data_IF_504462480714
#
_entry.id   IF_504462480714
#
_cell.length_a   1.000
_cell.length_b   1.000
_cell.length_c   1.000
_cell.angle_alpha   90.00
_cell.angle_beta   90.00
_cell.angle_gamma   90.00
#
_symmetry.space_group_name_H-M   'P 1'
#
loop_
_entity.id
_entity.type
_entity.pdbx_description
1 polymer ?
#
# COMPACT_ATOMS: atom_id res chain seq x y z
N UNK A 1 -5.13 -4.16 -28.65
CA UNK A 1 -6.37 -4.20 -29.02
C UNK A 1 -7.30 -5.37 -29.70
N UNK A 2 -6.77 -6.13 -29.94
CA UNK A 2 -7.02 -6.90 -31.28
C UNK A 2 -7.86 -8.45 -30.77
N UNK A 3 -8.27 -8.65 -29.38
CA UNK A 3 -8.50 -9.95 -29.01
C UNK A 3 -10.05 -10.07 -28.74
N UNK A 4 -11.15 -9.45 -28.73
CA UNK A 4 -12.39 -9.57 -28.33
C UNK A 4 -13.47 -9.74 -29.09
N UNK A 5 -12.68 -9.59 -30.87
CA UNK A 5 -13.80 -9.86 -31.95
C UNK A 5 -14.41 -11.46 -31.99
N UNK A 6 -13.96 -12.43 -31.08
CA UNK A 6 -14.24 -13.77 -31.45
C UNK A 6 -15.17 -14.33 -30.17
N UNK A 7 -15.73 -13.35 -29.28
CA UNK A 7 -15.97 -14.03 -27.77
C UNK A 7 -17.31 -15.04 -28.25
N UNK A 8 -18.33 -15.27 -29.67
CA UNK A 8 -18.96 -15.79 -29.42
C UNK A 8 -19.23 -16.25 -31.02
N UNK A 9 -19.05 -17.45 -31.50
CA UNK A 9 -18.90 -17.87 -32.86
C UNK A 9 -18.37 -16.95 -34.28
N UNK A 10 -19.40 -16.96 -35.54
CA UNK A 10 -19.24 -15.84 -36.04
C UNK A 10 -20.11 -14.51 -35.90
N UNK A 11 -19.59 -13.59 -37.33
CA UNK A 11 -20.05 -12.43 -37.08
C UNK A 11 -21.64 -11.96 -36.56
N UNK A 12 -22.41 -13.27 -37.38
CA UNK A 12 -23.64 -12.93 -37.32
C UNK A 12 -24.41 -13.40 -36.06
N UNK A 13 -24.39 -14.27 -35.11
CA UNK A 13 -24.25 -14.67 -33.69
C UNK A 13 -24.03 -13.49 -32.74
N UNK A 14 -23.02 -12.81 -32.56
CA UNK A 14 -22.65 -11.75 -31.91
C UNK A 14 -23.88 -10.49 -32.33
N UNK A 15 -24.45 -10.36 -33.47
CA UNK A 15 -25.23 -9.80 -33.91
C UNK A 15 -26.67 -9.76 -33.53
N UNK A 16 -26.67 -11.03 -33.53
CA UNK A 16 -28.20 -11.28 -32.80
C UNK A 16 -28.03 -11.21 -31.16
N UNK A 17 -26.90 -11.57 -30.26
CA UNK A 17 -26.78 -11.49 -29.41
C UNK A 17 -27.04 -9.44 -28.91
N UNK A 18 -26.46 -8.69 -29.96
CA UNK A 18 -26.57 -6.81 -29.95
C UNK A 18 -28.17 -6.65 -30.11
N UNK A 19 -28.61 -7.51 -30.49
CA UNK A 19 -30.56 -7.31 -31.13
C UNK A 19 -30.49 -7.85 -30.04
N UNK A 20 -30.72 -8.54 -29.37
CA UNK A 20 -31.15 -9.00 -28.17
C UNK A 20 -31.21 -7.90 -26.81
N UNK A 21 -29.73 -7.70 -26.67
CA UNK A 21 -29.56 -6.69 -25.66
C UNK A 21 -30.41 -5.28 -26.25
N UNK A 22 -30.41 -4.94 -27.27
CA UNK A 22 -30.97 -4.03 -28.14
C UNK A 22 -32.57 -3.78 -27.41
N UNK A 23 -33.20 -4.99 -27.79
CA UNK A 23 -34.74 -5.08 -27.08
C UNK A 23 -34.79 -5.28 -26.28
N UNK A 24 -33.96 -5.31 -25.07
CA UNK A 24 -33.44 -5.18 -23.50
C UNK A 24 -33.46 -3.92 -23.32
N UNK A 25 -32.66 -3.29 -24.13
CA UNK A 25 -32.64 -1.64 -23.72
C UNK A 25 -33.55 -0.57 -23.92
N UNK A 26 -34.30 -0.89 -24.93
CA UNK A 26 -35.66 -0.92 -25.72
C UNK A 26 -36.35 -0.60 -24.56
N UNK A 27 -36.81 -1.93 -24.20
CA UNK A 27 -38.05 -1.87 -23.07
C UNK A 27 -37.41 -1.39 -21.74
N UNK A 28 -36.27 -1.18 -21.02
CA UNK A 28 -36.05 -0.79 -19.71
C UNK A 28 -36.24 0.89 -20.37
N UNK A 29 -35.60 1.71 -21.28
CA UNK A 29 -35.88 2.39 -21.94
C UNK A 29 -37.31 3.11 -22.07
N UNK A 30 -38.30 2.45 -22.40
CA UNK A 30 -39.92 2.46 -23.04
C UNK A 30 -40.32 2.43 -20.73
N UNK A 31 -40.12 1.72 -19.98
CA UNK A 31 -40.64 1.30 -18.62
C UNK A 31 -41.12 2.00 -17.92
N UNK A 32 -40.52 3.45 -17.79
CA UNK A 32 -40.81 4.33 -16.85
C UNK A 32 -41.95 5.32 -17.36
N UNK A 33 -41.43 5.67 -18.92
CA UNK A 33 -42.76 6.00 -19.81
C UNK A 33 -44.28 5.55 -19.41
N UNK A 34 -43.68 4.34 -19.81
CA UNK A 34 -45.29 3.02 -19.51
C UNK A 34 -45.80 2.91 -18.04
N UNK A 35 -44.98 3.15 -17.18
CA UNK A 35 -45.45 3.46 -16.04
C UNK A 35 -46.34 4.60 -15.36
N UNK A 36 -45.67 5.78 -16.20
CA UNK A 36 -46.23 7.39 -15.73
C UNK A 36 -47.82 7.00 -16.31
N UNK A 37 -47.60 6.83 -17.44
CA UNK A 37 -48.86 6.85 -18.56
C UNK A 37 -49.83 5.89 -18.02
N UNK A 38 -49.35 4.68 -18.00
CA UNK A 38 -50.36 3.46 -17.53
C UNK A 38 -51.19 4.21 -15.87
N UNK A 39 -50.44 5.03 -15.25
CA UNK A 39 -51.22 5.83 -13.84
C UNK A 39 -51.84 6.82 -14.41
N UNK A 40 -51.78 7.61 -15.75
CA UNK A 40 -53.04 8.40 -15.96
C UNK A 40 -54.37 7.80 -16.48
N UNK A 41 -53.76 6.75 -17.34
CA UNK A 41 -55.09 5.50 -17.90
C UNK A 41 -55.28 5.19 -17.03
N UNK A 42 -55.01 4.73 -15.25
CA UNK A 42 -55.40 4.36 -14.15
C UNK A 42 -56.61 5.59 -13.91
N UNK A 43 -56.16 6.44 -13.25
CA UNK A 43 -57.04 7.61 -13.23
C UNK A 43 -58.08 8.10 -14.39
N UNK A 44 -58.20 7.62 -15.23
CA UNK A 44 -58.87 8.19 -16.33
C UNK A 44 -60.63 6.61 -16.61
N UNK A 45 -59.58 5.56 -16.51
CA UNK A 45 -60.03 4.05 -16.05
C UNK A 45 -60.75 3.31 -14.84
N UNK A 46 -60.09 3.65 -13.90
CA UNK A 46 -60.00 2.51 -13.15
C UNK A 46 -60.48 3.57 -11.46
N UNK A 47 -60.48 4.67 -11.79
CA UNK A 47 -60.60 5.70 -10.88
C UNK A 47 -61.98 6.43 -10.27
N UNK A 48 -62.42 4.76 -10.05
CA UNK A 48 -64.11 4.87 -9.31
C UNK A 48 -64.59 3.69 -8.17
N UNK A 49 -63.19 2.22 -8.32
CA UNK A 49 -63.65 1.54 -7.48
C UNK A 49 -62.94 1.00 -5.84
N UNK A 50 -63.13 1.81 -5.08
CA UNK A 50 -62.12 1.40 -4.01
C UNK A 50 -62.86 0.78 -2.93
N UNK A 51 -63.96 0.22 -3.11
CA UNK A 51 -64.61 -0.99 -2.42
C UNK A 51 -65.61 -1.82 -3.08
N UNK A 52 -65.36 -2.38 -3.91
CA UNK A 52 -65.94 -3.37 -4.70
C UNK A 52 -66.26 -4.41 -3.87
N UNK A 53 -67.18 -4.59 -2.85
CA UNK A 53 -67.55 -5.66 -2.14
C UNK A 53 -67.64 -7.43 -3.05
N UNK A 54 -66.22 -7.85 -3.17
CA UNK A 54 -66.54 -9.31 -3.71
C UNK A 54 -66.88 -10.39 -2.56
N UNK A 55 -67.23 -9.51 -1.23
CA UNK A 55 -68.09 -9.90 -0.21
C UNK A 55 -69.27 -9.81 0.03
N UNK A 56 -70.10 -8.76 -1.09
CA UNK A 56 -71.56 -8.63 -1.02
C UNK A 56 -71.88 -9.44 -1.76
N UNK A 57 -71.38 -11.40 -1.43
CA UNK A 57 -72.37 -12.02 -2.05
C UNK A 57 -73.40 -12.48 -1.00
N UNK A 58 -74.82 -12.48 -0.55
CA UNK A 58 -75.55 -12.56 -0.12
C UNK A 58 -75.57 -14.05 0.87
N UNK A 59 -75.57 -13.89 2.10
CA UNK A 59 -74.32 -14.60 2.89
C UNK A 59 -76.10 -16.23 2.50
N UNK A 60 -75.55 -17.16 2.51
CA UNK A 60 -76.96 -18.38 1.87
C UNK A 60 -78.15 -18.53 3.60
N UNK A 61 -78.90 -17.85 3.49
CA UNK A 61 -79.95 -18.20 4.68
C UNK A 61 -80.48 -19.46 5.42
N UNK A 62 -80.01 -20.11 3.92
CA UNK A 62 -79.89 -21.48 4.21
C UNK A 62 -79.25 -22.40 4.66
N UNK A 63 -77.07 -21.87 4.50
CA UNK A 63 -76.45 -22.63 5.22
C UNK A 63 -75.51 -21.93 5.06
N UNK A 64 -75.14 -21.81 6.65
CA UNK A 64 -74.03 -20.67 6.66
C UNK A 64 -72.35 -21.00 6.36
N UNK A 65 -72.51 -22.26 5.82
CA UNK A 65 -70.91 -22.87 5.29
C UNK A 65 -71.53 -22.93 3.80
N UNK A 66 -71.89 -22.25 3.27
CA UNK A 66 -71.97 -22.31 1.65
C UNK A 66 -70.59 -21.90 1.01
N UNK A 67 -70.09 -22.46 0.45
CA UNK A 67 -68.89 -21.84 -0.54
C UNK A 67 -69.67 -21.57 -1.81
N UNK A 68 -69.57 -19.73 -1.58
CA UNK A 68 -70.32 -19.30 -2.53
C UNK A 68 -68.78 -18.95 -4.12
N UNK A 69 -68.17 -19.05 -3.93
CA UNK A 69 -67.27 -19.88 -5.03
C UNK A 69 -67.61 -20.90 -6.00
N UNK A 70 -68.59 -21.90 -5.25
CA UNK A 70 -68.96 -23.13 -6.22
C UNK A 70 -70.27 -22.96 -6.26
N UNK A 71 -70.42 -21.53 -6.77
CA UNK A 71 -72.56 -21.51 -7.22
C UNK A 71 -73.51 -22.53 -7.97
N UNK A 72 -73.10 -23.53 -8.37
CA UNK A 72 -73.50 -24.46 -9.26
C UNK A 72 -74.17 -25.35 -8.43
N UNK A 73 -74.43 -25.56 -7.13
CA UNK A 73 -74.74 -26.68 -6.10
C UNK A 73 -75.52 -25.91 -5.18
N UNK A 74 -75.57 -24.99 -4.92
CA UNK A 74 -76.80 -24.23 -4.26
C UNK A 74 -77.88 -23.59 -4.74
N UNK A 75 -79.06 -24.15 -4.78
CA UNK A 75 -80.53 -23.38 -5.52
C UNK A 75 -80.45 -22.12 -4.83
N UNK A 76 -80.16 -21.43 -3.69
CA UNK A 76 -80.40 -20.12 -3.84
C UNK A 76 -79.33 -19.25 -4.37
N UNK A 77 -77.88 -19.54 -4.70
CA UNK A 77 -76.85 -18.99 -5.41
C UNK A 77 -77.19 -19.36 -7.01
N UNK A 78 -77.96 -20.37 -7.47
CA UNK A 78 -78.61 -20.63 -9.17
C UNK A 78 -79.48 -19.73 -9.17
N UNK A 79 -80.52 -18.86 -8.56
CA UNK A 79 -81.30 -18.15 -8.97
C UNK A 79 -80.98 -16.46 -8.68
N UNK A 80 -79.22 -16.22 -7.95
CA UNK A 80 -79.01 -15.25 -7.71
C UNK A 80 -78.15 -14.43 -9.13
N UNK A 81 -78.20 -14.00 -9.60
CA UNK A 81 -77.44 -13.69 -10.70
C UNK A 81 -76.74 -11.79 -9.93
N UNK A 82 -75.17 -12.48 -9.98
CA UNK A 82 -74.93 -10.84 -9.07
C UNK A 82 -74.95 -9.82 -9.49
N UNK A 83 -75.25 -9.13 -9.16
CA UNK A 83 -75.38 -8.09 -9.98
C UNK A 83 -74.15 -7.10 -10.00
N UNK A 84 -73.76 -7.04 -11.09
CA UNK A 84 -72.26 -6.46 -11.39
C UNK A 84 -71.90 -5.48 -10.52
N UNK A 85 -70.90 -5.21 -10.20
CA UNK A 85 -70.19 -3.86 -9.27
C UNK A 85 -70.35 -3.26 -10.41
N UNK A 86 -71.68 -1.97 -10.30
CA UNK A 86 -71.71 -0.80 -11.55
C UNK A 86 -70.15 -0.46 -12.08
N UNK A 87 -69.41 0.35 -10.84
CA UNK A 87 -68.36 0.49 -11.26
C UNK A 87 -67.09 -0.20 -11.63
N UNK A 88 -66.69 -1.56 -11.54
CA UNK A 88 -66.40 -2.51 -12.33
C UNK A 88 -66.38 -2.79 -13.79
N UNK A 89 -67.80 -2.76 -13.85
CA UNK A 89 -68.37 -2.64 -15.09
C UNK A 89 -67.99 -1.43 -16.18
N UNK A 90 -68.32 -0.13 -15.30
CA UNK A 90 -67.52 1.05 -15.77
C UNK A 90 -66.42 0.69 -16.44
N UNK A 91 -64.93 0.77 -15.26
CA UNK A 91 -63.89 0.27 -15.39
C UNK A 91 -63.97 -0.70 -16.68
N UNK A 92 -64.79 -1.77 -16.95
CA UNK A 92 -64.24 -3.07 -18.02
C UNK A 92 -64.83 -2.29 -19.25
N UNK A 93 -65.86 -1.61 -19.37
CA UNK A 93 -65.94 -0.77 -20.33
C UNK A 93 -65.30 0.27 -20.94
N UNK A 94 -64.52 1.09 -20.29
CA UNK A 94 -63.32 2.09 -20.02
C UNK A 94 -62.46 0.82 -21.30
N UNK A 95 -62.33 -0.10 -20.20
CA UNK A 95 -60.98 -0.68 -20.71
C UNK A 95 -61.32 -0.66 -22.45
N UNK A 96 -62.34 -1.36 -22.67
CA UNK A 96 -62.78 -2.05 -23.81
C UNK A 96 -62.93 -1.12 -25.08
N UNK A 97 -63.49 0.45 -24.63
CA UNK A 97 -63.54 1.54 -25.33
C UNK A 97 -62.00 2.41 -25.74
N UNK A 98 -61.10 1.50 -24.65
CA UNK A 98 -59.58 2.40 -25.06
C UNK A 98 -58.59 1.01 -25.54
N UNK A 99 -59.20 0.45 -25.65
CA UNK A 99 -59.17 -1.47 -26.40
C UNK A 99 -58.64 -1.11 -27.72
N UNK A 100 -57.63 -1.10 -28.76
CA UNK A 100 -57.31 -1.45 -30.24
C UNK A 100 -57.53 -2.30 -30.93
N UNK A 101 -57.09 -3.45 -30.72
CA UNK A 101 -56.56 -4.73 -30.85
C UNK A 101 -56.87 -5.91 -30.44
N UNK A 102 -57.71 -6.54 -31.06
CA UNK A 102 -58.49 -7.67 -30.26
C UNK A 102 -59.11 -7.89 -29.21
N UNK A 103 -59.19 -8.67 -28.38
CA UNK A 103 -60.07 -8.69 -26.63
C UNK A 103 -59.49 -8.39 -25.67
N UNK A 104 -59.83 -7.45 -24.93
CA UNK A 104 -58.76 -7.40 -23.56
C UNK A 104 -58.94 -9.16 -22.55
N UNK A 105 -57.46 -9.25 -22.20
CA UNK A 105 -56.81 -10.17 -21.72
C UNK A 105 -57.40 -10.16 -20.58
N UNK A 106 -58.39 -10.35 -19.77
CA UNK A 106 -59.46 -10.72 -18.51
C UNK A 106 -58.57 -11.38 -17.77
N UNK A 107 -57.98 -12.73 -18.18
CA UNK A 107 -57.39 -13.95 -17.89
C UNK A 107 -56.03 -13.28 -16.99
N UNK A 108 -55.31 -12.63 -17.26
CA UNK A 108 -54.40 -11.76 -16.76
C UNK A 108 -54.46 -11.23 -15.66
N UNK A 109 -55.37 -10.61 -15.61
CA UNK A 109 -55.89 -9.57 -14.34
C UNK A 109 -57.14 -9.69 -13.51
N UNK A 110 -56.59 -9.13 -12.00
CA UNK A 110 -57.72 -8.99 -10.75
C UNK A 110 -58.22 -8.08 -10.65
N UNK A 111 -59.48 -8.37 -11.16
CA UNK A 111 -60.56 -7.10 -11.25
C UNK A 111 -60.84 -6.44 -9.99
N UNK A 112 -60.53 -6.86 -8.98
CA UNK A 112 -60.78 -6.54 -7.38
C UNK A 112 -59.66 -5.39 -7.14
N UNK A 113 -58.55 -5.69 -8.07
CA UNK A 113 -57.39 -4.60 -7.92
C UNK A 113 -57.43 -3.38 -8.88
N UNK A 114 -58.45 -3.59 -9.89
CA UNK A 114 -58.00 -2.62 -10.82
C UNK A 114 -58.67 -0.84 -10.17
N UNK A 115 -58.54 -0.44 -8.81
CA UNK A 115 -59.32 0.72 -8.65
C UNK A 115 -57.73 1.04 -7.73
N UNK A 116 -56.50 -0.01 -7.21
CA UNK A 116 -55.88 0.15 -6.40
C UNK A 116 -54.60 0.24 -6.82
N UNK A 117 -54.31 -0.71 -8.42
CA UNK A 117 -53.26 -0.94 -9.46
C UNK A 117 -53.15 -0.56 -10.65
N UNK A 118 -53.21 0.35 -11.19
CA UNK A 118 -52.65 0.83 -12.08
C UNK A 118 -52.16 -0.68 -13.42
N UNK A 119 -51.91 -1.46 -12.49
CA UNK A 119 -50.59 -2.46 -13.65
C UNK A 119 -51.82 -3.52 -13.98
N UNK A 120 -52.84 -3.52 -13.17
CA UNK A 120 -53.62 -4.56 -13.57
C UNK A 120 -54.81 -4.20 -14.36
N UNK A 121 -55.05 -2.88 -14.79
CA UNK A 121 -55.18 -2.44 -15.53
C UNK A 121 -54.80 -2.61 -17.14
N UNK A 122 -53.47 -2.70 -17.01
CA UNK A 122 -52.38 -2.70 -18.20
C UNK A 122 -52.14 -4.34 -18.39
N UNK A 123 -52.45 -5.06 -17.41
CA UNK A 123 -52.44 -6.74 -17.91
C UNK A 123 -53.90 -7.30 -19.06
N UNK A 124 -54.64 -6.27 -19.02
CA UNK A 124 -55.83 -6.39 -20.13
C UNK A 124 -55.53 -6.29 -21.40
N UNK A 125 -54.53 -5.59 -21.53
CA UNK A 125 -53.58 -4.92 -23.07
C UNK A 125 -52.31 -5.96 -23.39
N UNK A 126 -52.29 -7.02 -22.27
CA UNK A 126 -51.24 -7.66 -22.59
C UNK A 126 -51.94 -9.47 -23.57
N UNK A 127 -50.93 -10.11 -24.40
CA UNK A 127 -51.22 -11.10 -24.51
C UNK A 127 -51.77 -11.80 -24.12
N UNK A 128 -53.52 -12.77 -24.68
CA UNK A 128 -54.24 -13.71 -23.14
C UNK A 128 -53.40 -14.58 -22.17
N UNK A 129 -51.85 -15.30 -22.51
CA UNK A 129 -51.66 -16.24 -21.72
C UNK A 129 -49.97 -15.77 -21.43
N UNK A 130 -49.79 -15.94 -20.33
CA UNK A 130 -48.50 -16.08 -19.63
C UNK A 130 -47.83 -15.00 -18.78
N UNK A 131 -49.43 -14.05 -18.41
CA UNK A 131 -48.70 -12.54 -17.77
C UNK A 131 -49.61 -12.50 -16.26
N UNK A 132 -50.02 -13.50 -16.09
CA UNK A 132 -50.78 -13.54 -14.78
C UNK A 132 -50.03 -13.45 -13.44
N UNK A 133 -49.05 -13.93 -13.81
CA UNK A 133 -47.95 -14.24 -12.02
C UNK A 133 -46.79 -12.67 -12.50
N UNK A 134 -47.26 -12.02 -13.37
CA UNK A 134 -46.16 -10.70 -13.18
C UNK A 134 -46.63 -9.43 -13.04
N UNK A 135 -45.80 -8.95 -11.60
CA UNK A 135 -46.26 -8.05 -10.59
C UNK A 135 -46.46 -6.75 -10.86
N UNK A 136 -45.35 -6.29 -12.09
CA UNK A 136 -45.36 -4.84 -12.61
C UNK A 136 -44.97 -5.14 -14.17
N UNK A 137 -44.68 -3.76 -14.27
CA UNK A 137 -44.22 -3.25 -15.61
C UNK A 137 -43.05 -3.78 -16.22
N UNK A 138 -42.48 -3.30 -14.59
CA UNK A 138 -40.53 -3.69 -14.86
C UNK A 138 -40.57 -5.19 -14.72
N UNK A 139 -41.44 -5.86 -14.45
CA UNK A 139 -40.99 -7.54 -15.00
C UNK A 139 -41.66 -8.13 -16.34
N UNK A 140 -42.57 -7.13 -16.64
CA UNK A 140 -42.94 -8.23 -17.75
C UNK A 140 -41.54 -7.75 -18.90
N UNK A 141 -41.78 -8.65 -20.27
CA UNK A 141 -40.63 -8.83 -21.14
C UNK A 141 -40.78 -7.93 -22.16
N UNK A 142 -39.78 -7.74 -23.14
CA UNK A 142 -40.39 -6.45 -24.02
C UNK A 142 -42.07 -6.86 -24.82
N UNK A 143 -42.01 -7.98 -25.23
CA UNK A 143 -43.12 -7.81 -25.68
C UNK A 143 -44.01 -7.36 -25.21
N UNK A 144 -44.53 -7.56 -23.93
CA UNK A 144 -45.49 -7.21 -23.37
C UNK A 144 -45.71 -5.86 -22.72
N UNK A 145 -44.54 -4.96 -22.63
CA UNK A 145 -44.29 -3.68 -22.98
C UNK A 145 -44.73 -3.16 -24.07
N UNK A 146 -44.34 -3.54 -25.58
CA UNK A 146 -44.74 -3.74 -26.92
C UNK A 146 -46.42 -3.60 -27.27
N UNK A 147 -46.92 -4.64 -26.58
CA UNK A 147 -47.93 -5.25 -26.42
C UNK A 147 -49.12 -3.97 -25.83
N UNK A 148 -48.55 -3.75 -24.67
CA UNK A 148 -49.88 -2.46 -23.94
C UNK A 148 -49.69 -1.29 -24.77
N UNK A 149 -48.55 -0.96 -25.27
CA UNK A 149 -48.25 0.20 -26.17
C UNK A 149 -49.20 0.21 -27.30
N UNK A 150 -49.04 -1.00 -28.10
CA UNK A 150 -49.68 -1.08 -29.61
C UNK A 150 -51.35 -1.36 -29.25
N UNK A 151 -52.24 -2.04 -28.24
CA UNK A 151 -53.11 -2.17 -27.58
C UNK A 151 -54.28 -1.39 -26.98
N UNK A 152 -53.42 -0.07 -26.68
CA UNK A 152 -54.20 0.59 -26.00
C UNK A 152 -54.16 1.84 -26.51
N UNK A 153 -55.18 2.87 -26.52
CA UNK A 153 -55.29 3.43 -27.42
C UNK A 153 -54.69 4.99 -26.77
N UNK A 154 -54.47 4.62 -25.92
CA UNK A 154 -53.51 6.25 -25.56
C UNK A 154 -52.32 6.28 -25.30
N UNK A 155 -51.65 5.16 -25.82
CA UNK A 155 -50.04 5.25 -25.86
C UNK A 155 -50.16 5.76 -27.27
N UNK A 156 -50.97 4.91 -28.41
CA UNK A 156 -50.96 5.08 -29.96
C UNK A 156 -51.00 6.89 -30.08
N UNK A 157 -52.28 7.43 -29.07
CA UNK A 157 -52.19 8.88 -29.72
C UNK A 157 -50.97 9.44 -28.67
N UNK A 158 -50.24 9.16 -28.31
CA UNK A 158 -49.19 9.77 -27.34
C UNK A 158 -48.29 9.65 -28.55
N UNK A 159 -47.67 8.44 -29.17
CA UNK A 159 -46.56 8.37 -29.68
C UNK A 159 -46.32 8.36 -31.23
N UNK A 160 -47.46 8.49 -31.80
CA UNK A 160 -47.60 9.13 -33.15
C UNK A 160 -49.50 9.01 -33.53
N UNK A 161 -49.53 10.29 -33.90
CA UNK A 161 -50.89 10.16 -34.64
C UNK A 161 -51.31 9.41 -36.03
N UNK A 162 -50.23 9.11 -36.50
CA UNK A 162 -49.72 8.17 -37.93
C UNK A 162 -50.18 6.83 -37.09
N UNK A 163 -50.45 6.34 -35.86
CA UNK A 163 -50.82 5.15 -35.18
C UNK A 163 -52.70 5.30 -34.86
N UNK A 164 -53.04 6.45 -35.57
CA UNK A 164 -54.54 6.06 -35.54
C UNK A 164 -54.83 5.90 -37.08
N UNK A 165 -56.16 4.99 -37.28
CA UNK A 165 -56.57 4.06 -38.07
C UNK A 165 -56.56 4.90 -39.57
N UNK A 166 -56.65 4.13 -40.92
CA UNK A 166 -55.80 2.66 -40.98
C UNK A 166 -54.81 3.79 -41.63
N UNK A 167 -53.22 2.71 -40.92
CA UNK A 167 -51.90 3.09 -42.25
C UNK A 167 -51.86 2.67 -43.44
N UNK A 168 -51.90 3.92 -44.71
CA UNK A 168 -52.04 3.64 -45.88
C UNK A 168 -50.76 1.72 -45.87
N UNK A 169 -51.06 0.91 -46.46
CA UNK A 169 -49.82 -0.26 -46.22
C UNK A 169 -48.46 0.09 -46.53
N UNK A 170 -48.52 0.98 -46.79
CA UNK A 170 -46.93 1.15 -47.52
C UNK A 170 -46.48 1.83 -45.64
N UNK A 171 -46.91 2.13 -44.64
CA UNK A 171 -46.42 2.83 -43.41
C UNK A 171 -47.04 2.53 -42.50
N UNK A 172 -46.49 1.28 -42.10
CA UNK A 172 -46.35 0.33 -40.44
C UNK A 172 -45.79 1.56 -39.11
N UNK A 173 -46.79 1.61 -38.46
CA UNK A 173 -46.53 2.55 -36.88
C UNK A 173 -45.39 1.80 -36.38
N UNK A 174 -44.61 2.47 -35.88
CA UNK A 174 -43.16 2.25 -35.30
C UNK A 174 -43.09 1.19 -34.17
N UNK A 175 -44.34 1.05 -33.40
CA UNK A 175 -44.29 0.37 -32.46
C UNK A 175 -44.54 -1.44 -32.88
N UNK A 176 -45.21 -1.60 -34.00
CA UNK A 176 -45.43 -2.73 -35.26
C UNK A 176 -44.27 -2.82 -35.60
N UNK A 177 -42.95 -1.96 -36.23
CA UNK A 177 -41.95 -2.74 -37.00
C UNK A 177 -41.11 -2.68 -35.67
N UNK A 178 -41.19 -2.22 -34.32
CA UNK A 178 -40.16 -2.56 -33.08
C UNK A 178 -40.91 -4.08 -32.88
N UNK A 179 -42.11 -4.07 -32.30
CA UNK A 179 -42.60 -5.52 -32.37
C UNK A 179 -42.35 -6.67 -33.20
N UNK A 180 -42.08 -6.43 -34.86
CA UNK A 180 -41.55 -7.40 -35.64
C UNK A 180 -40.10 -7.66 -35.54
N UNK A 181 -39.32 -6.81 -34.93
CA UNK A 181 -37.96 -6.97 -34.62
C UNK A 181 -37.54 -7.98 -33.86
N UNK A 182 -38.87 -7.73 -32.58
CA UNK A 182 -38.82 -8.58 -31.21
C UNK A 182 -39.28 -10.35 -32.07
N UNK A 183 -40.04 -10.36 -32.75
CA UNK A 183 -40.24 -11.22 -33.41
C UNK A 183 -38.92 -12.42 -33.90
N UNK A 184 -38.65 -11.75 -35.01
CA UNK A 184 -37.16 -11.77 -35.86
C UNK A 184 -36.12 -12.40 -35.37
N UNK A 185 -35.87 -11.64 -34.14
CA UNK A 185 -34.65 -11.83 -33.17
C UNK A 185 -35.10 -13.16 -32.49
N UNK A 186 -36.27 -13.31 -31.59
CA UNK A 186 -36.57 -14.35 -31.19
C UNK A 186 -36.82 -15.52 -31.89
N UNK A 187 -37.21 -15.79 -33.05
CA UNK A 187 -37.70 -16.71 -33.69
C UNK A 187 -36.94 -17.50 -34.61
N UNK A 188 -35.95 -16.39 -35.02
CA UNK A 188 -34.69 -17.04 -35.87
C UNK A 188 -34.30 -18.62 -35.03
N UNK A 189 -34.05 -19.67 -35.54
CA UNK A 189 -33.83 -20.91 -35.22
C UNK A 189 -32.51 -21.05 -35.12
N UNK A 190 -31.95 -19.80 -36.07
CA UNK A 190 -29.84 -20.06 -35.55
C UNK A 190 -29.20 -19.23 -35.24
N UNK A 191 -30.09 -18.43 -34.56
CA UNK A 191 -29.79 -16.92 -33.82
C UNK A 191 -28.53 -16.39 -34.32
N UNK A 192 -28.38 -16.23 -35.94
CA UNK A 192 -27.66 -15.13 -36.64
C UNK A 192 -28.71 -13.92 -37.22
N UNK A 193 -27.91 -12.62 -37.20
CA UNK A 193 -28.22 -11.64 -37.94
C UNK A 193 -27.30 -10.86 -38.29
N UNK A 194 -27.88 -10.91 -39.54
CA UNK A 194 -26.78 -9.82 -40.53
C UNK A 194 -26.22 -8.18 -40.11
N UNK A 195 -25.14 -7.77 -40.48
CA UNK A 195 -24.74 -6.51 -40.07
C UNK A 195 -25.91 -5.44 -40.50
N UNK A 196 -26.61 -5.93 -41.43
CA UNK A 196 -27.30 -4.57 -42.36
C UNK A 196 -28.84 -5.09 -41.67
N UNK A 197 -29.17 -6.39 -40.99
CA UNK A 197 -30.35 -6.48 -40.42
C UNK A 197 -30.71 -5.69 -39.53
N UNK A 198 -29.10 -5.72 -38.27
CA UNK A 198 -28.65 -5.34 -37.12
C UNK A 198 -28.71 -3.78 -37.16
N UNK A 199 -28.16 -3.12 -38.28
CA UNK A 199 -28.45 -1.73 -38.16
C UNK A 199 -29.77 -1.12 -38.24
N UNK A 200 -30.68 -2.07 -39.24
CA UNK A 200 -32.07 -1.49 -39.64
C UNK A 200 -32.75 -1.72 -37.80
N UNK A 201 -32.70 -2.43 -37.31
CA UNK A 201 -33.07 -3.25 -36.11
C UNK A 201 -32.92 -1.75 -35.22
N UNK A 202 -31.63 -1.44 -35.10
CA UNK A 202 -31.15 -0.27 -34.33
C UNK A 202 -31.69 0.85 -34.37
N UNK A 203 -31.76 1.21 -36.03
CA UNK A 203 -32.06 2.47 -36.26
C UNK A 203 -34.03 2.14 -35.92
N UNK A 204 -34.54 1.23 -36.18
CA UNK A 204 -36.48 1.47 -36.06
C UNK A 204 -36.34 1.68 -34.27
N UNK A 205 -35.20 0.79 -33.60
CA UNK A 205 -35.78 0.94 -32.05
C UNK A 205 -35.16 2.45 -32.09
N UNK A 206 -34.02 3.24 -32.47
CA UNK A 206 -33.79 4.45 -31.82
C UNK A 206 -35.16 5.50 -32.56
N UNK A 207 -35.47 5.52 -33.48
CA UNK A 207 -36.35 5.92 -34.02
C UNK A 207 -37.51 5.98 -33.11
N UNK A 208 -37.97 4.59 -32.34
CA UNK A 208 -39.44 4.67 -31.25
C UNK A 208 -38.65 5.49 -30.33
N UNK A 209 -37.78 5.17 -29.60
CA UNK A 209 -37.49 6.12 -28.60
C UNK A 209 -37.24 7.81 -28.77
N UNK A 210 -36.92 8.16 -29.67
CA UNK A 210 -36.26 9.55 -30.41
C UNK A 210 -37.60 10.67 -30.57
N UNK A 211 -38.21 9.57 -31.74
CA UNK A 211 -39.17 10.21 -32.46
C UNK A 211 -40.55 11.55 -31.90
N UNK A 212 -41.19 10.16 -30.62
CA UNK A 212 -42.17 11.12 -30.23
C UNK A 212 -42.05 11.96 -29.29
N UNK A 213 -42.85 12.88 -29.71
CA UNK A 213 -42.55 13.91 -28.58
C UNK A 213 -42.75 13.52 -27.07
N UNK A 214 -43.31 12.75 -26.92
CA UNK A 214 -43.80 12.20 -24.91
C UNK A 214 -42.59 11.42 -24.86
N UNK A 215 -41.62 11.22 -25.77
CA UNK A 215 -40.05 10.76 -25.47
C UNK A 215 -39.09 11.22 -25.57
N UNK A 216 -38.84 12.25 -25.93
CA UNK A 216 -38.05 13.04 -26.36
C UNK A 216 -37.17 14.16 -25.24
N UNK A 217 -38.39 13.93 -24.40
CA UNK A 217 -37.80 14.73 -22.89
C UNK A 217 -37.54 13.47 -21.51
N UNK A 218 -38.05 12.08 -21.51
CA UNK A 218 -37.63 10.85 -21.44
C UNK A 218 -36.35 10.46 -20.59
N UNK A 219 -36.17 10.36 -19.41
CA UNK A 219 -34.83 10.34 -19.48
C UNK A 219 -34.14 8.44 -20.12
N UNK A 220 -34.84 7.93 -19.54
CA UNK A 220 -34.75 6.76 -19.66
C UNK A 220 -34.80 6.28 -21.09
N UNK A 221 -35.46 6.87 -21.82
CA UNK A 221 -35.74 6.96 -23.37
C UNK A 221 -34.35 7.44 -24.33
N UNK A 222 -34.01 8.65 -23.49
CA UNK A 222 -32.31 9.02 -23.71
C UNK A 222 -31.76 8.58 -23.43
N UNK A 223 -31.29 7.77 -22.77
CA UNK A 223 -30.25 6.98 -22.00
C UNK A 223 -30.12 5.49 -23.39
N UNK A 224 -31.50 5.00 -23.52
CA UNK A 224 -31.68 4.17 -24.17
C UNK A 224 -30.75 4.32 -25.83
N UNK A 225 -31.67 5.55 -26.25
CA UNK A 225 -31.30 5.99 -27.36
C UNK A 225 -29.37 5.93 -27.50
N UNK A 226 -28.87 6.64 -26.75
CA UNK A 226 -27.20 6.53 -26.47
C UNK A 226 -26.65 4.95 -26.36
N UNK A 227 -27.49 4.52 -25.64
CA UNK A 227 -27.04 3.11 -25.79
C UNK A 227 -27.11 1.95 -26.84
N UNK A 228 -28.30 2.46 -27.26
CA UNK A 228 -28.20 1.35 -28.76
C UNK A 228 -26.92 1.82 -29.96
N UNK A 229 -26.63 3.24 -29.43
CA UNK A 229 -25.58 3.62 -30.45
C UNK A 229 -24.26 3.14 -30.46
N UNK A 230 -24.05 3.30 -28.79
CA UNK A 230 -22.94 2.57 -28.43
C UNK A 230 -22.89 1.70 -28.74
N UNK A 231 -23.51 0.19 -28.25
CA UNK A 231 -23.86 -0.96 -29.28
C UNK A 231 -23.81 -0.99 -30.60
N UNK A 232 -23.44 -0.27 -31.33
CA UNK A 232 -23.74 -0.57 -32.66
C UNK A 232 -21.98 -0.53 -32.91
N UNK A 233 -21.12 -0.36 -32.52
CA UNK A 233 -19.70 0.23 -32.34
C UNK A 233 -19.24 -0.84 -31.07
N UNK A 234 -19.27 -0.73 -30.27
CA UNK A 234 -18.71 -1.75 -29.31
C UNK A 234 -19.08 -3.28 -29.20
N UNK A 235 -18.46 -4.15 -28.63
CA UNK A 235 -18.46 -5.87 -28.42
C UNK A 235 -18.94 -5.64 -27.18
N UNK A 236 -20.23 -6.68 -27.23
CA UNK A 236 -20.69 -6.88 -26.25
C UNK A 236 -19.84 -7.43 -25.00
N UNK A 237 -20.39 -7.18 -23.84
CA UNK A 237 -19.63 -7.76 -22.52
C UNK A 237 -20.23 -9.03 -21.79
N UNK A 238 -19.44 -9.80 -21.38
CA UNK A 238 -19.90 -10.64 -20.68
C UNK A 238 -20.85 -10.65 -19.50
N UNK A 239 -21.00 -9.00 -18.87
CA UNK A 239 -21.54 -8.89 -17.87
C UNK A 239 -23.01 -8.28 -18.18
N UNK A 240 -23.35 -7.97 -19.66
CA UNK A 240 -24.96 -7.63 -20.17
C UNK A 240 -25.05 -8.92 -20.86
N UNK A 241 -24.28 -10.11 -21.20
CA UNK A 241 -25.26 -11.05 -21.28
C UNK A 241 -25.69 -11.92 -20.31
N UNK A 242 -24.86 -11.99 -19.15
CA UNK A 242 -24.86 -12.78 -17.62
C UNK A 242 -26.09 -11.99 -16.97
N UNK A 243 -26.67 -10.59 -17.29
CA UNK A 243 -27.48 -9.69 -17.16
C UNK A 243 -28.64 -10.34 -18.15
N UNK A 244 -28.75 -10.24 -19.21
CA UNK A 244 -29.78 -10.81 -20.15
C UNK A 244 -30.26 -11.91 -20.00
N UNK A 245 -29.55 -13.30 -19.70
CA UNK A 245 -29.55 -14.19 -19.34
C UNK A 245 -30.70 -14.59 -17.89
N UNK A 246 -30.07 -13.83 -17.00
CA UNK A 246 -31.19 -13.16 -15.34
C UNK A 246 -31.68 -12.81 -16.28
N UNK A 247 -32.61 -12.04 -16.72
CA UNK A 247 -33.72 -11.34 -16.86
C UNK A 247 -34.81 -12.40 -17.75
N UNK A 248 -34.04 -13.02 -18.91
CA UNK A 248 -34.70 -13.90 -19.51
C UNK A 248 -35.22 -14.90 -19.02
N UNK A 249 -34.70 -15.55 -17.55
CA UNK A 249 -35.13 -16.60 -17.20
C UNK A 249 -36.16 -16.54 -16.09
N UNK A 250 -35.84 -15.13 -15.80
CA UNK A 250 -37.28 -14.59 -14.89
C UNK A 250 -38.25 -14.34 -15.64
N UNK A 251 -38.57 -13.97 -16.83
CA UNK A 251 -39.37 -13.24 -17.48
C UNK A 251 -40.03 -14.83 -18.29
N UNK A 252 -39.65 -15.95 -18.37
CA UNK A 252 -40.17 -17.02 -18.64
C UNK A 252 -39.58 -17.35 -20.10
N UNK A 253 -38.67 -16.33 -20.47
CA UNK A 253 -38.63 -16.42 -21.72
C UNK A 253 -37.72 -18.09 -22.53
N UNK A 254 -37.99 -18.47 -23.26
CA UNK A 254 -37.42 -19.68 -23.92
C UNK A 254 -36.82 -19.13 -25.06
N UNK A 255 -35.08 -18.88 -25.13
CA UNK A 255 -34.56 -18.98 -25.88
C UNK A 255 -33.76 -20.57 -26.81
N UNK A 256 -33.93 -20.46 -27.66
CA UNK A 256 -33.55 -21.62 -28.22
C UNK A 256 -32.56 -22.32 -27.93
N UNK A 257 -32.85 -23.82 -27.65
CA UNK A 257 -31.76 -24.72 -26.47
C UNK A 257 -30.46 -24.59 -27.36
N UNK A 258 -30.14 -24.34 -28.41
CA UNK A 258 -28.89 -23.65 -29.42
C UNK A 258 -28.29 -22.49 -28.47
N UNK A 259 -28.90 -21.16 -28.26
CA UNK A 259 -28.84 -20.32 -27.91
C UNK A 259 -28.38 -20.38 -26.58
N UNK A 260 -28.91 -21.14 -25.79
CA UNK A 260 -29.10 -21.45 -23.95
C UNK A 260 -27.35 -22.39 -24.02
N UNK A 261 -27.21 -23.66 -24.95
CA UNK A 261 -25.96 -24.50 -25.54
C UNK A 261 -24.72 -22.97 -25.52
N UNK A 262 -25.07 -22.33 -26.39
CA UNK A 262 -23.96 -21.77 -27.13
C UNK A 262 -23.31 -20.35 -26.13
N UNK A 263 -24.12 -20.18 -25.08
CA UNK A 263 -23.67 -19.39 -23.93
C UNK A 263 -23.28 -19.91 -22.59
N UNK A 264 -23.75 -21.44 -22.56
CA UNK A 264 -23.12 -22.47 -21.19
C UNK A 264 -21.83 -22.33 -21.54
N UNK A 265 -21.31 -22.48 -22.86
CA UNK A 265 -20.04 -22.99 -23.61
C UNK A 265 -19.10 -21.74 -23.25
N UNK A 266 -20.07 -20.31 -23.80
CA UNK A 266 -19.02 -19.30 -23.53
C UNK A 266 -18.67 -19.04 -22.22
N UNK A 267 -19.46 -19.33 -21.61
CA UNK A 267 -18.94 -18.88 -19.34
C UNK A 267 -18.17 -20.44 -19.19
N UNK A 268 -18.06 -20.99 -19.88
CA UNK A 268 -17.15 -22.12 -19.40
C UNK A 268 -15.99 -21.95 -19.98
N UNK A 269 -15.74 -21.34 -21.02
CA UNK A 269 -14.35 -20.53 -21.58
C UNK A 269 -14.19 -19.92 -20.36
N UNK A 270 -14.79 -18.71 -20.45
CA UNK A 270 -14.49 -17.71 -19.06
C UNK A 270 -13.60 -18.27 -17.88
N UNK A 271 -14.11 -19.36 -17.10
CA UNK A 271 -14.17 -19.88 -15.82
C UNK A 271 -12.15 -20.59 -16.56
N UNK A 272 -12.38 -21.18 -16.93
CA UNK A 272 -10.93 -21.36 -17.99
C UNK A 272 -9.94 -20.75 -17.73
N UNK A 273 -10.47 -19.64 -18.84
CA UNK A 273 -9.35 -18.25 -18.66
C UNK A 273 -9.08 -17.69 -17.44
N UNK A 274 -10.05 -17.49 -16.74
CA UNK A 274 -9.61 -16.85 -15.03
C UNK A 274 -8.92 -17.64 -14.43
N UNK A 275 -9.29 -18.70 -14.51
CA UNK A 275 -8.22 -19.57 -13.78
C UNK A 275 -6.87 -19.96 -14.28
N UNK A 276 -6.79 -19.60 -15.50
CA UNK A 276 -5.17 -19.59 -16.01
C UNK A 276 -4.74 -18.01 -16.09
N UNK A 277 -5.50 -17.13 -16.09
CA UNK A 277 -5.12 -16.36 -15.13
C UNK A 277 -4.45 -16.13 -13.66
N UNK A 278 -5.56 -16.34 -13.04
CA UNK A 278 -5.03 -16.91 -11.86
C UNK A 278 -3.98 -17.60 -11.41
N UNK A 279 -3.43 -18.68 -11.87
CA UNK A 279 -2.48 -19.29 -11.52
C UNK A 279 -0.95 -18.56 -12.26
N UNK A 280 -0.81 -17.79 -13.45
CA UNK A 280 -0.31 -17.03 -13.92
C UNK A 280 0.06 -15.99 -12.71
N UNK A 281 -0.71 -15.22 -12.44
CA UNK A 281 -0.33 -14.45 -11.20
C UNK A 281 0.46 -14.98 -9.84
N UNK A 282 -0.19 -15.98 -9.48
CA UNK A 282 0.60 -16.81 -8.59
C UNK A 282 1.87 -17.05 -8.61
N UNK A 283 2.15 -17.64 -10.28
CA UNK A 283 3.26 -17.88 -10.32
C UNK A 283 4.81 -16.79 -10.41
N UNK A 284 4.27 -16.00 -10.87
CA UNK A 284 4.83 -14.13 -11.00
C UNK A 284 4.82 -14.22 -9.62
N UNK A 285 3.96 -13.97 -8.69
CA UNK A 285 4.19 -13.81 -6.76
C UNK A 285 5.13 -13.96 -6.18
N UNK A 286 5.53 -15.60 -6.60
CA UNK A 286 5.84 -16.65 -5.86
C UNK A 286 7.63 -16.67 -6.86
N UNK A 287 7.98 -16.27 -7.72
CA UNK A 287 9.23 -15.69 -8.56
C UNK A 287 9.72 -14.05 -8.08
N UNK A 288 8.49 -13.24 -7.95
CA UNK A 288 8.80 -12.31 -7.03
C UNK A 288 9.39 -12.15 -5.75
N UNK A 289 8.83 -13.08 -4.95
CA UNK A 289 9.25 -13.10 -2.95
C UNK A 289 10.49 -14.02 -3.85
N UNK A 290 10.88 -15.16 -3.63
CA UNK A 290 12.17 -15.65 -4.26
C UNK A 290 13.01 -14.07 -4.47
N UNK A 291 12.81 -13.58 -5.69
CA UNK A 291 13.82 -12.89 -5.88
C UNK A 291 14.31 -11.64 -4.96
N UNK A 292 13.16 -11.29 -4.29
CA UNK A 292 13.22 -10.15 -3.36
C UNK A 292 14.17 -10.46 -2.00
N UNK A 293 13.66 -12.13 -1.67
CA UNK A 293 14.89 -13.06 -0.27
C UNK A 293 15.80 -12.72 -0.95
N UNK A 294 16.46 -13.42 -2.19
CA UNK A 294 17.80 -13.70 -2.91
C UNK A 294 18.49 -11.78 -2.45
N UNK A 295 17.64 -10.89 -2.66
CA UNK A 295 18.53 -9.48 -3.05
C UNK A 295 18.82 -9.42 -1.58
N UNK A 296 17.55 -9.78 -0.65
CA UNK A 296 17.95 -9.53 0.92
C UNK A 296 19.24 -10.43 1.27
N UNK A 297 19.31 -10.96 1.06
CA UNK A 297 20.62 -12.14 1.68
C UNK A 297 21.68 -11.68 1.26
N UNK A 298 21.80 -11.06 0.01
CA UNK A 298 23.41 -10.48 -0.89
C UNK A 298 23.57 -9.05 -0.10
N UNK A 299 22.28 -8.54 0.33
CA UNK A 299 22.72 -6.91 0.85
C UNK A 299 23.21 -7.13 2.33
N UNK A 300 22.76 -8.27 3.17
CA UNK A 300 23.21 -8.60 4.56
C UNK A 300 24.78 -9.58 4.39
N UNK A 301 25.36 -9.83 3.84
CA UNK A 301 26.38 -10.70 3.21
C UNK A 301 27.33 -9.08 3.11
N UNK A 302 26.82 -8.37 2.30
CA UNK A 302 27.72 -7.13 2.14
C UNK A 302 28.13 -6.52 3.34
N UNK A 303 27.27 -6.54 3.85
CA UNK A 303 27.48 -5.68 5.04
C UNK A 303 27.35 -6.29 6.01
N UNK A 304 27.87 -7.60 6.11
CA UNK A 304 28.78 -8.12 7.29
C UNK A 304 30.19 -8.44 6.89
N UNK A 305 30.01 -8.28 5.47
CA UNK A 305 32.01 -8.24 5.24
C UNK A 305 32.41 -6.81 5.58
N UNK A 306 31.33 -5.54 5.17
CA UNK A 306 32.18 -4.38 5.78
C UNK A 306 32.05 -4.18 7.36
N UNK A 307 31.56 -4.35 8.03
CA UNK A 307 31.74 -4.67 9.21
C UNK A 307 32.82 -5.45 9.98
N UNK A 308 32.92 -6.83 9.50
CA UNK A 308 34.40 -7.48 9.86
C UNK A 308 35.78 -6.79 8.96
N UNK A 309 35.27 -5.96 7.63
CA UNK A 309 36.33 -5.32 7.48
C UNK A 309 36.91 -4.41 8.45
N UNK A 310 35.98 -3.55 9.03
CA UNK A 310 35.90 -1.96 9.62
C UNK A 310 36.44 -2.44 11.26
N UNK A 311 36.35 -3.95 11.87
CA UNK A 311 37.10 -4.08 12.79
C UNK A 311 38.07 -4.66 12.46
N UNK A 312 38.41 -5.17 11.73
CA UNK A 312 40.39 -6.02 11.32
C UNK A 312 40.89 -4.56 11.52
N UNK A 313 40.62 -3.60 10.88
CA UNK A 313 41.20 -2.12 10.72
C UNK A 313 41.30 -1.38 11.60
N UNK A 314 40.30 -1.53 12.46
CA UNK A 314 40.15 -1.03 13.87
C UNK A 314 41.04 -1.88 14.67
N UNK A 315 41.43 -2.81 14.98
CA UNK A 315 41.98 -3.95 15.81
C UNK A 315 43.65 -3.05 15.41
N UNK A 316 44.13 -3.55 14.22
CA UNK A 316 45.07 -3.51 13.88
C UNK A 316 45.52 -1.71 13.90
N UNK A 317 44.68 -0.66 13.95
CA UNK A 317 45.29 0.61 14.65
C UNK A 317 45.41 0.77 15.66
N UNK A 318 44.22 0.22 16.60
CA UNK A 318 44.76 0.30 18.07
C UNK A 318 46.21 -0.91 18.12
N UNK A 319 46.47 -1.66 17.68
CA UNK A 319 47.48 -2.20 18.35
C UNK A 319 48.73 -2.26 17.63
N UNK A 320 48.99 -1.08 16.56
CA UNK A 320 49.99 -0.40 16.15
C UNK A 320 50.27 1.11 17.31
N UNK A 321 48.88 1.70 17.68
CA UNK A 321 48.92 2.94 18.64
C UNK A 321 49.42 2.60 20.31
N UNK A 322 49.26 0.87 20.68
CA UNK A 322 49.47 0.53 21.69
C UNK A 322 51.36 0.48 21.27
N UNK A 323 51.83 -0.23 20.55
CA UNK A 323 53.27 -0.70 20.17
C UNK A 323 53.47 0.91 20.48
N UNK A 324 53.38 1.90 20.13
CA UNK A 324 53.97 2.98 19.53
C UNK A 324 53.93 3.67 21.04
N UNK A 325 52.98 3.89 21.77
CA UNK A 325 53.08 4.18 23.09
C UNK A 325 54.43 3.24 23.87
N UNK A 326 54.53 1.91 23.73
CA UNK A 326 55.34 0.97 24.25
C UNK A 326 56.54 1.91 23.75
N UNK A 327 56.84 2.17 22.86
CA UNK A 327 58.06 2.18 22.56
C UNK A 327 58.51 3.28 23.06
N UNK A 328 57.12 4.31 23.22
CA UNK A 328 57.41 5.97 23.89
C UNK A 328 58.14 5.89 25.04
N UNK A 329 57.42 4.91 25.85
CA UNK A 329 57.50 4.96 27.63
C UNK A 329 59.14 4.56 27.61
N UNK A 330 59.33 3.34 26.85
CA UNK A 330 60.67 2.38 26.65
C UNK A 330 61.69 3.52 26.25
N UNK A 331 61.84 4.45 25.29
CA UNK A 331 62.52 5.86 24.87
C UNK A 331 63.10 6.75 26.55
N UNK A 332 61.62 6.73 27.06
CA UNK A 332 61.12 8.31 27.99
C UNK A 332 62.34 7.44 28.53
N UNK A 333 62.22 5.95 29.48
CA UNK A 333 62.69 5.33 30.86
C UNK A 333 64.48 5.25 30.49
N UNK A 334 64.54 5.12 29.38
CA UNK A 334 66.47 5.44 28.67
C UNK A 334 66.59 6.53 28.97
N UNK A 335 66.15 7.09 29.07
CA UNK A 335 66.47 9.04 28.73
C UNK A 335 66.49 9.04 30.45
N UNK A 336 65.65 8.85 31.14
CA UNK A 336 65.23 9.23 32.48
C UNK A 336 66.94 8.18 33.22
N UNK A 337 67.07 7.51 32.94
CA UNK A 337 68.25 6.20 33.48
C UNK A 337 69.32 6.95 33.00
N UNK A 338 69.80 7.27 31.64
CA UNK A 338 71.15 8.12 31.39
C UNK A 338 71.10 9.40 31.86
N UNK A 339 70.04 10.28 32.61
CA UNK A 339 70.57 11.33 33.31
C UNK A 339 70.90 11.27 35.03
N UNK A 340 70.09 10.13 35.43
CA UNK A 340 70.37 9.33 36.81
C UNK A 340 72.09 9.21 36.59
N UNK A 341 71.81 8.35 35.75
CA UNK A 341 73.52 7.87 35.75
C UNK A 341 74.55 8.97 35.43
N UNK A 342 74.24 10.09 34.71
CA UNK A 342 75.19 11.26 34.48
C UNK A 342 75.37 12.38 35.58
N UNK A 343 74.18 12.30 36.51
CA UNK A 343 73.95 13.11 37.84
C UNK A 343 74.97 12.06 38.97
N UNK A 344 74.60 11.14 38.94
CA UNK A 344 75.32 10.17 40.33
C UNK A 344 76.78 10.64 39.50
N UNK A 345 77.35 10.17 38.00
CA UNK A 345 78.67 10.42 38.13
C UNK A 345 79.20 11.96 38.26
N UNK A 346 78.59 13.12 37.73
CA UNK A 346 79.17 14.54 37.93
C UNK A 346 78.59 14.17 39.59
N UNK A 347 78.27 14.20 40.74
CA UNK A 347 78.48 14.31 41.76
C UNK A 347 79.55 13.43 42.65
N UNK A 348 79.84 12.51 42.05
CA UNK A 348 80.96 11.60 42.41
C UNK A 348 82.34 11.93 41.80
N UNK A 349 82.07 12.65 40.69
CA UNK A 349 83.40 13.82 40.20
C UNK A 349 83.88 14.94 41.26
N UNK A 350 82.91 15.41 41.71
CA UNK A 350 82.42 16.54 42.69
C UNK A 350 82.98 16.18 44.23
N UNK A 351 82.79 15.53 44.52
CA UNK A 351 83.19 14.68 45.78
C UNK A 351 84.49 14.41 45.71
N UNK A 352 85.03 13.50 44.91
CA UNK A 352 86.48 13.39 44.63
C UNK A 352 87.54 14.86 44.48
N UNK A 353 86.76 15.61 43.86
CA UNK A 353 87.90 16.73 44.25
C UNK A 353 87.71 17.36 45.33
N UNK A 354 86.15 17.41 45.79
CA UNK A 354 86.40 17.67 47.26
C UNK A 354 87.65 17.17 48.03
N UNK A 355 87.42 15.70 47.70
CA UNK A 355 88.47 14.76 48.74
C UNK A 355 89.93 15.42 48.21
N UNK A 356 90.44 15.47 46.94
CA UNK A 356 91.69 15.81 47.15
C UNK A 356 91.96 17.37 47.29
N UNK A 357 90.93 18.50 47.27
CA UNK A 357 91.26 19.32 47.92
C UNK A 357 91.79 19.62 49.00
N UNK A 358 90.67 18.88 49.74
CA UNK A 358 91.11 18.53 51.39
C UNK A 358 92.43 18.12 51.66
N UNK A 359 92.77 16.98 50.88
CA UNK A 359 94.04 16.46 51.05
C UNK A 359 95.44 17.22 50.95
N UNK A 360 95.51 18.46 49.88
CA UNK A 360 96.45 18.70 49.36
C UNK A 360 96.54 19.92 50.79
N UNK A 361 95.24 20.21 51.57
CA UNK A 361 95.26 21.18 52.22
C UNK A 361 95.93 20.70 53.84
N UNK A 362 95.55 19.21 54.22
CA UNK A 362 96.30 18.71 55.14
C UNK A 362 97.40 18.29 54.93
N UNK A 363 97.79 18.14 53.84
CA UNK A 363 99.77 17.63 53.54
C UNK A 363 100.48 19.56 53.94
N UNK A 364 99.51 20.22 53.20
CA UNK A 364 100.28 21.20 53.18
C UNK A 364 100.21 22.01 55.09
N UNK A 365 99.08 21.54 55.63
CA UNK A 365 99.39 22.12 56.87
C UNK A 365 100.42 21.10 57.55
N UNK A 366 100.31 19.54 57.71
CA UNK A 366 101.39 18.69 58.17
C UNK A 366 102.94 18.83 57.84
N UNK A 367 102.82 19.50 56.80
CA UNK A 367 104.46 19.93 55.90
C UNK A 367 104.88 21.57 56.70
N UNK A 368 104.00 22.30 57.50
CA UNK A 368 104.29 23.40 58.12
C UNK A 368 104.38 23.03 59.48
N UNK A 369 103.96 22.12 60.02
CA UNK A 369 103.52 21.25 61.05
C UNK A 369 105.24 20.84 61.67
N UNK A 370 105.97 20.41 60.64
CA UNK A 370 107.29 19.63 60.32
C UNK A 370 108.24 20.31 60.18
N UNK A 371 108.07 21.73 59.57
CA UNK A 371 108.65 22.84 59.57
C UNK A 371 108.90 23.80 60.75
N UNK A 372 107.97 23.87 60.94
CA UNK A 372 108.05 24.22 62.39
C UNK A 372 108.71 23.41 63.56
N UNK A 373 108.12 22.10 63.80
CA UNK A 373 108.80 21.27 65.05
C UNK A 373 110.41 20.96 64.60
N UNK A 374 110.67 21.07 63.12
CA UNK A 374 111.96 21.43 63.11
C UNK A 374 113.30 22.43 63.40
N UNK A 375 112.36 23.96 63.17
CA UNK A 375 112.76 25.03 63.25
C UNK A 375 113.28 24.58 65.07
N UNK A 376 112.03 24.20 65.82
CA UNK A 376 112.10 24.67 67.11
C UNK A 376 113.20 23.31 67.55
N UNK A 377 112.82 22.04 67.11
CA UNK A 377 114.27 21.71 67.56
C UNK A 377 115.74 21.90 67.10
N UNK A 378 116.05 22.68 65.76
CA UNK A 378 116.94 22.89 66.18
C UNK A 378 117.60 24.57 66.58
N UNK A 379 116.64 24.96 66.81
CA UNK A 379 116.54 26.07 68.46
C UNK A 379 117.34 25.71 69.98
N UNK A 380 116.00 24.54 69.91
CA UNK A 380 116.37 23.60 71.09
C UNK A 380 118.29 23.36 71.11
N UNK A 381 119.01 22.74 70.21
CA UNK A 381 120.08 21.63 69.64
C UNK A 381 121.20 23.29 70.19
N UNK A 382 120.74 24.33 69.35
CA UNK A 382 121.79 25.48 69.20
C UNK A 382 121.68 26.17 71.14
N UNK A 383 120.75 26.06 71.25
CA UNK A 383 120.73 26.57 72.99
C UNK A 383 121.44 25.70 73.64
N UNK A 384 120.96 23.98 73.77
CA UNK A 384 121.84 22.91 74.18
C UNK A 384 123.15 23.45 73.85
N UNK A 385 123.96 23.65 73.02
CA UNK A 385 125.06 23.63 72.21
C UNK A 385 126.13 24.63 73.08
N UNK A 386 124.88 26.07 73.13
CA UNK A 386 125.66 27.28 73.72
C UNK A 386 125.58 27.10 74.99
N UNK A 387 124.69 26.04 76.00
CA UNK A 387 124.53 25.74 77.24
C UNK A 387 125.75 24.87 77.61
N UNK A 388 126.46 23.90 76.80
CA UNK A 388 127.07 22.89 76.74
C UNK A 388 128.77 23.51 76.63
N UNK A 389 128.84 24.37 75.75
CA UNK A 389 129.79 25.62 75.58
C UNK A 389 130.53 26.64 76.75
N UNK A 390 129.22 27.37 77.07
CA UNK A 390 129.46 27.98 78.36
C UNK A 390 129.72 27.32 79.55
N UNK A 391 129.09 25.63 79.96
CA UNK A 391 130.10 24.97 80.66
C UNK A 391 131.34 24.72 80.33
N UNK A 392 131.60 24.43 79.29
CA UNK A 392 133.23 24.39 79.16
C UNK A 392 133.72 25.45 78.94
N UNK A 393 132.88 26.87 78.56
CA UNK A 393 134.57 28.15 79.26
C UNK A 393 134.33 28.35 80.28
N UNK A 394 133.37 27.67 81.70
CA UNK A 394 133.40 27.64 82.89
C UNK A 394 134.42 26.65 82.93
N UNK A 395 134.37 25.64 82.85
CA UNK A 395 135.59 24.85 83.29
C UNK A 395 137.06 24.92 82.87
N UNK A 396 137.12 25.87 81.40
CA UNK A 396 138.65 26.18 81.29
C UNK A 396 138.93 27.03 81.63
N UNK A 397 138.39 28.34 82.12
CA UNK A 397 138.05 29.51 82.73
C UNK A 397 138.88 28.78 84.13
N UNK A 398 137.88 28.00 85.12
CA UNK A 398 138.58 27.09 86.37
C UNK A 398 139.96 26.70 85.94
N UNK A 399 140.04 25.82 85.22
CA UNK A 399 141.28 25.33 85.20
C UNK A 399 142.77 26.14 84.65
N UNK A 400 142.30 27.25 83.67
CA UNK A 400 143.20 28.36 83.67
C UNK A 400 143.58 28.77 85.08
N UNK A 401 142.31 29.30 86.03
CA UNK A 401 143.01 30.06 87.12
C UNK A 401 143.36 28.98 87.84
N UNK A 402 143.78 27.82 87.82
CA UNK A 402 144.40 26.75 88.72
C UNK A 402 145.98 27.17 88.13
N UNK A 403 145.64 26.84 86.79
CA UNK A 403 147.36 26.94 86.10
C UNK A 403 148.03 27.94 86.20
N UNK A 404 147.23 29.76 86.24
CA UNK A 404 147.86 31.07 86.61
C UNK A 404 148.24 31.22 88.00
N UNK A 405 147.39 30.43 88.98
CA UNK A 405 148.54 30.15 90.13
C UNK A 405 149.35 29.06 90.81
N UNK A 406 149.95 28.36 89.15
CA UNK A 406 150.82 27.54 89.19
C UNK A 406 152.29 28.08 88.90
N UNK A 407 152.11 29.45 87.89
CA UNK A 407 153.16 29.98 86.91
C UNK A 407 153.31 31.69 87.70
N UNK A 408 152.94 31.66 88.24
CA UNK A 408 153.53 33.14 89.42
C UNK A 408 154.25 32.53 90.30
N UNK A 409 154.49 31.56 90.52
CA UNK A 409 155.76 31.17 91.87
C UNK A 409 156.93 30.69 91.34
N UNK A 410 157.36 30.83 89.70
CA UNK A 410 158.35 29.67 89.07
C UNK A 410 159.20 30.57 88.14
N UNK A 411 159.74 31.72 88.30
CA UNK A 411 161.36 32.33 87.69
C UNK A 411 161.63 33.56 88.31
N UNK A 412 162.05 33.59 89.67
CA UNK A 412 163.10 34.34 90.15
C UNK A 412 164.58 33.25 89.40
N UNK A 413 165.60 33.90 88.81
CA UNK A 413 167.03 33.52 88.95
C UNK A 413 167.49 32.94 87.40
N UNK A 414 168.23 33.23 86.83
CA UNK A 414 169.64 33.64 86.89
C UNK A 414 170.33 34.02 85.59
N UNK A 415 171.46 34.49 85.73
CA UNK A 415 172.27 35.66 84.97
C UNK A 415 173.23 35.56 84.20
N UNK A 416 173.42 36.48 83.20
CA UNK A 416 174.52 37.26 82.05
C UNK A 416 175.23 38.01 82.05
N UNK A 417 176.54 38.16 81.79
CA UNK A 417 177.42 39.00 81.73
C UNK A 417 177.89 38.55 80.36
N UNK A 418 178.16 39.25 78.97
CA UNK A 418 177.83 40.89 78.91
C UNK A 418 178.51 40.80 77.72
N UNK A 419 178.05 42.07 76.94
CA UNK A 419 178.82 42.80 75.91
C UNK A 419 178.97 43.04 74.33
N UNK A 420 178.03 44.23 73.78
CA UNK A 420 178.23 45.00 72.25
C UNK A 420 177.80 44.25 71.08
N UNK A 421 177.33 45.56 70.18
CA UNK A 421 177.59 45.77 68.95
C UNK A 421 175.80 44.88 68.35
N UNK A 422 175.10 45.52 67.58
CA UNK A 422 175.30 46.95 66.82
C UNK A 422 174.04 47.33 66.90
#
# INVERSE_FOLDING_TARGET
>A
MAANTHLFGDKETNNWFKACIGLNVTKEGLTNFLCAELQKVHIVVGNSCGNCPIENLIQCPTNPYCNIRKRNYCPFHKSQKPQPCPICDNVKHNIILHHRYGRPSWRNTRAEKWALNYWEIGKCYLPPDGYSSISSVQESDFNGVISIMLNCLHFQTCLSPLCLSPPPPDKQCPLEKVRQIGRDVRHTSDCKVTDADLQDYFKKLSTLLADPPCLQQDPSAIIACKRLSDLQNDPVSFEELGKLLKDAKKAGECFSEKAERTLAEALQTLDVTTLFGEQRLKKKTEVGKQRLQSKTKLGEHRLERKTTFCEQRLQSKTKYGEQCLENKAFFGEQRLQRKTQHGEERIKSKAQYGEQRIEIRINKAVQCLDSNVNDGTQRIEISVQHGIESIERIARGSKQNCTSRLRTRGSRFSPSFGETLQ
#
